data_IF_418755260437
#
_entry.id   IF_418755260437
#
_cell.length_a   1.000
_cell.length_b   1.000
_cell.length_c   1.000
_cell.angle_alpha   90.00
_cell.angle_beta   90.00
_cell.angle_gamma   90.00
#
_symmetry.space_group_name_H-M   'P 1'
#
loop_
_entity.id
_entity.type
_entity.pdbx_description
1 polymer ?
#
# COMPACT_ATOMS: atom_id res chain seq x y z
N UNK A 1 25.42 16.22 34.86
CA UNK A 1 25.13 14.67 33.93
C UNK A 1 24.51 13.90 34.78
N UNK A 2 22.95 13.74 33.92
CA UNK A 2 21.72 13.44 34.09
C UNK A 2 21.78 12.65 32.94
N UNK A 3 21.45 11.64 32.54
CA UNK A 3 21.25 10.32 31.95
C UNK A 3 19.76 10.59 31.43
N UNK A 4 20.05 10.76 29.99
CA UNK A 4 18.97 10.66 28.77
C UNK A 4 18.78 9.20 28.93
N UNK A 5 17.61 9.32 29.82
CA UNK A 5 16.96 7.73 29.51
C UNK A 5 16.27 7.47 27.94
N UNK A 6 16.55 6.36 27.30
CA UNK A 6 16.40 5.96 26.28
C UNK A 6 14.88 5.48 26.17
N UNK A 7 14.17 5.89 26.16
CA UNK A 7 12.61 5.31 26.40
C UNK A 7 12.55 4.70 24.93
N UNK A 8 12.93 3.57 25.38
CA UNK A 8 12.95 2.21 24.26
C UNK A 8 11.59 2.13 23.86
N UNK A 9 11.63 2.50 22.64
CA UNK A 9 9.83 2.55 21.94
C UNK A 9 10.19 1.19 21.39
N UNK A 10 9.14 0.37 21.94
CA UNK A 10 8.48 -1.04 21.32
C UNK A 10 7.96 -0.31 19.77
N UNK A 11 8.91 -0.97 18.85
CA UNK A 11 8.83 -0.85 17.30
C UNK A 11 7.15 -0.61 17.08
N UNK A 12 6.89 0.61 16.38
CA UNK A 12 5.84 1.14 16.10
C UNK A 12 5.69 0.03 14.56
N UNK A 13 4.48 -0.23 14.13
CA UNK A 13 4.12 -1.02 13.29
C UNK A 13 4.40 -0.50 12.36
N UNK A 14 4.54 -0.99 11.13
CA UNK A 14 4.84 -0.38 9.67
C UNK A 14 3.77 0.97 9.33
N UNK A 15 2.51 0.96 9.62
CA UNK A 15 1.49 1.72 9.19
C UNK A 15 1.36 2.99 10.18
N UNK A 16 2.06 2.45 11.68
CA UNK A 16 1.78 3.89 12.95
C UNK A 16 3.37 4.56 12.61
N UNK A 17 4.47 4.05 12.27
CA UNK A 17 5.80 4.48 12.08
C UNK A 17 5.45 5.77 10.64
N UNK A 18 4.55 4.97 9.64
CA UNK A 18 4.41 5.71 8.23
C UNK A 18 3.32 6.84 8.66
N UNK A 19 2.32 7.25 9.67
CA UNK A 19 1.15 7.89 10.08
C UNK A 19 2.27 8.76 11.28
N UNK A 20 3.34 8.96 11.73
CA UNK A 20 4.31 9.39 13.01
C UNK A 20 4.93 9.87 11.78
N UNK A 21 5.87 9.44 10.94
CA UNK A 21 6.56 10.36 10.15
C UNK A 21 5.84 11.16 9.13
N UNK A 22 4.49 11.22 8.88
CA UNK A 22 3.81 12.28 8.03
C UNK A 22 3.50 13.31 8.56
N UNK A 23 3.12 12.82 9.88
CA UNK A 23 2.45 13.99 11.09
C UNK A 23 3.31 14.76 11.42
N UNK A 24 5.15 13.90 11.74
CA UNK A 24 6.26 15.01 12.31
C UNK A 24 6.71 16.21 11.41
N UNK A 25 6.33 16.02 10.11
CA UNK A 25 6.70 16.64 8.88
C UNK A 25 5.77 17.56 8.81
N UNK A 26 4.35 17.14 9.02
CA UNK A 26 3.14 18.59 9.70
C UNK A 26 3.35 19.29 10.66
N UNK A 27 3.60 19.11 11.54
CA UNK A 27 3.97 19.85 12.76
C UNK A 27 5.57 20.51 12.48
N UNK A 28 6.28 20.06 11.53
CA UNK A 28 7.68 20.54 11.78
C UNK A 28 8.03 21.70 10.60
N UNK A 29 6.94 21.85 10.03
CA UNK A 29 6.19 22.86 8.65
C UNK A 29 5.28 24.13 9.56
N UNK A 30 4.55 23.88 10.30
CA UNK A 30 3.70 24.51 11.74
C UNK A 30 4.65 25.68 12.12
N UNK A 31 5.78 24.87 13.14
CA UNK A 31 7.10 25.31 12.99
C UNK A 31 7.41 26.34 12.86
N UNK A 32 8.01 25.36 11.61
CA UNK A 32 8.78 26.66 10.77
C UNK A 32 8.20 28.40 10.30
N UNK A 33 6.47 27.95 10.60
CA UNK A 33 6.41 29.81 10.25
C UNK A 33 6.10 30.08 11.87
N UNK A 34 6.67 29.32 13.10
CA UNK A 34 6.20 30.17 14.28
C UNK A 34 7.54 31.37 14.71
N UNK A 35 8.81 31.03 13.85
CA UNK A 35 10.36 31.39 14.26
C UNK A 35 9.97 32.71 13.40
N UNK A 36 9.42 32.81 12.47
CA UNK A 36 9.75 34.19 12.15
C UNK A 36 9.09 35.15 12.49
N UNK A 37 8.15 34.85 13.53
CA UNK A 37 7.21 35.85 13.84
C UNK A 37 7.63 36.59 15.40
N UNK A 38 8.35 35.68 15.81
CA UNK A 38 9.78 35.73 17.48
C UNK A 38 10.75 36.80 16.91
N UNK A 39 11.40 36.71 15.68
CA UNK A 39 12.38 37.46 15.44
C UNK A 39 12.05 39.20 14.87
N UNK A 40 10.84 39.49 15.34
CA UNK A 40 10.21 41.13 14.72
C UNK A 40 9.92 41.92 15.72
N UNK A 41 9.64 41.31 17.64
CA UNK A 41 9.78 41.85 18.26
C UNK A 41 10.56 41.79 19.10
N UNK A 42 11.65 42.12 19.20
CA UNK A 42 13.14 42.71 19.91
C UNK A 42 13.73 43.46 19.86
N UNK A 43 12.82 44.82 20.44
CA UNK A 43 13.42 45.72 20.20
C UNK A 43 13.29 47.02 22.01
N UNK A 44 13.92 46.98 22.53
CA UNK A 44 13.40 47.71 23.81
C UNK A 44 12.92 47.36 24.78
N UNK A 45 13.71 46.85 25.98
CA UNK A 45 14.05 47.51 27.55
C UNK A 45 15.05 46.98 28.27
N UNK A 46 16.02 47.83 28.49
CA UNK A 46 17.42 46.84 29.49
C UNK A 46 16.56 48.07 30.74
N UNK A 47 16.91 47.26 32.45
CA UNK A 47 16.88 47.62 33.93
C UNK A 47 15.70 47.33 34.90
N UNK A 48 15.42 46.98 35.63
CA UNK A 48 15.39 46.74 36.74
C UNK A 48 15.11 45.73 37.64
N UNK A 49 15.77 45.27 38.50
CA UNK A 49 15.08 44.85 39.59
C UNK A 49 14.86 43.12 39.94
N UNK A 50 15.47 42.47 40.92
CA UNK A 50 15.11 41.04 41.37
C UNK A 50 13.69 40.47 41.09
N UNK A 51 12.89 40.08 40.51
CA UNK A 51 11.79 39.21 40.48
C UNK A 51 12.05 38.06 39.92
N UNK A 52 12.26 37.14 41.00
CA UNK A 52 12.32 35.87 40.79
C UNK A 52 10.66 35.42 40.25
N UNK A 53 10.72 35.19 38.73
CA UNK A 53 9.59 35.05 38.43
C UNK A 53 9.01 33.61 38.28
N UNK A 54 8.15 33.75 38.67
CA UNK A 54 7.33 32.31 38.88
C UNK A 54 6.57 31.63 38.03
N UNK A 55 7.52 31.23 36.87
CA UNK A 55 6.65 31.83 35.43
C UNK A 55 6.52 30.16 34.73
N UNK A 56 7.66 29.27 35.26
CA UNK A 56 7.81 27.93 35.02
C UNK A 56 6.67 27.01 34.78
N UNK A 57 6.13 27.15 36.41
CA UNK A 57 5.50 25.68 37.04
C UNK A 57 4.35 26.79 36.61
N UNK A 58 3.52 27.81 36.43
CA UNK A 58 2.09 27.95 35.84
C UNK A 58 2.19 27.50 34.69
N UNK A 59 3.54 27.52 34.10
CA UNK A 59 3.21 27.05 32.54
C UNK A 59 2.77 25.86 32.34
N UNK A 60 3.53 25.29 32.91
CA UNK A 60 3.87 23.19 33.42
C UNK A 60 2.48 22.97 33.27
N UNK A 61 1.78 23.72 34.32
CA UNK A 61 0.11 23.26 34.58
C UNK A 61 -1.05 23.29 33.75
N UNK A 62 -0.84 24.52 33.20
CA UNK A 62 -1.76 24.90 31.77
C UNK A 62 -1.23 24.40 30.56
N UNK A 63 -0.05 23.62 30.45
CA UNK A 63 0.12 22.78 29.46
C UNK A 63 -0.54 21.20 29.68
N UNK A 64 0.01 21.14 30.74
CA UNK A 64 -0.93 19.94 31.79
C UNK A 64 -2.22 19.35 31.26
N UNK A 65 -2.86 20.28 31.33
CA UNK A 65 -4.20 20.67 31.65
C UNK A 65 -4.91 20.76 29.74
N UNK A 66 -4.42 21.45 29.37
CA UNK A 66 -4.68 21.43 28.41
C UNK A 66 -4.18 19.99 27.46
N UNK A 67 -3.39 19.79 27.51
CA UNK A 67 -3.03 18.15 27.28
C UNK A 67 -3.87 17.14 27.63
N UNK A 68 -4.34 17.23 29.18
CA UNK A 68 -5.66 16.64 29.04
C UNK A 68 -6.99 16.44 28.47
N UNK A 69 -7.29 17.36 28.36
CA UNK A 69 -8.24 18.17 27.74
C UNK A 69 -8.66 17.73 26.49
N UNK A 70 -7.45 17.45 25.77
CA UNK A 70 -7.09 16.98 24.35
C UNK A 70 -7.12 15.65 24.72
N UNK A 71 -6.51 15.28 25.11
CA UNK A 71 -6.81 13.51 25.50
C UNK A 71 -7.78 13.07 25.68
N UNK A 72 -9.02 13.77 26.53
CA UNK A 72 -10.18 13.37 26.67
C UNK A 72 -11.25 13.50 25.44
N UNK A 73 -10.47 14.60 24.86
CA UNK A 73 -11.55 15.33 23.55
C UNK A 73 -11.25 13.76 22.92
N UNK A 74 -10.03 13.47 22.26
CA UNK A 74 -9.56 12.40 20.86
C UNK A 74 -10.01 10.67 22.09
N UNK A 75 -10.42 10.47 22.82
CA UNK A 75 -11.34 9.27 23.51
C UNK A 75 -12.81 9.40 23.27
N UNK A 76 -12.92 10.40 23.39
CA UNK A 76 -14.56 10.40 23.22
C UNK A 76 -14.60 10.02 21.41
N UNK A 77 -13.62 10.67 20.93
CA UNK A 77 -13.70 10.84 19.02
C UNK A 77 -13.34 9.23 19.18
N UNK A 78 -12.40 8.31 19.51
CA UNK A 78 -11.91 7.38 19.38
C UNK A 78 -12.94 6.11 19.71
N UNK A 79 -13.78 6.79 21.09
CA UNK A 79 -14.77 5.87 21.57
C UNK A 79 -15.99 6.05 20.39
N UNK A 80 -16.36 7.09 19.86
CA UNK A 80 -17.45 7.06 18.54
C UNK A 80 -17.37 6.58 16.98
N UNK A 81 -15.37 6.53 16.77
CA UNK A 81 -15.21 5.63 15.65
C UNK A 81 -14.22 4.99 16.31
N UNK A 82 -13.76 3.99 16.69
CA UNK A 82 -12.59 3.43 17.19
C UNK A 82 -11.54 2.48 15.70
N UNK A 83 -12.50 2.37 14.67
CA UNK A 83 -12.01 2.07 13.23
C UNK A 83 -11.16 3.17 12.47
N UNK A 84 -11.70 4.36 12.89
CA UNK A 84 -11.27 5.93 12.05
C UNK A 84 -9.45 5.78 12.27
N UNK A 85 -8.63 5.50 11.60
CA UNK A 85 -7.54 5.97 11.61
C UNK A 85 -6.84 6.87 12.01
N UNK A 86 -6.92 8.48 11.50
CA UNK A 86 -6.79 9.79 12.07
C UNK A 86 -7.27 9.68 13.42
N UNK A 87 -8.24 9.45 14.01
CA UNK A 87 -8.56 9.69 15.58
C UNK A 87 -7.91 8.41 16.32
N UNK A 88 -7.75 7.39 15.78
CA UNK A 88 -7.05 6.31 16.73
C UNK A 88 -6.07 6.58 16.65
N UNK A 89 -4.62 6.81 15.87
CA UNK A 89 -3.21 7.08 15.73
C UNK A 89 -3.43 8.67 16.51
N UNK A 90 -3.89 9.51 16.52
CA UNK A 90 -3.48 10.75 17.14
C UNK A 90 -4.34 9.92 18.60
N UNK A 91 -5.01 9.98 19.34
CA UNK A 91 -5.36 9.16 20.67
C UNK A 91 -4.35 8.57 20.92
N UNK A 92 -3.89 7.62 20.59
CA UNK A 92 -2.41 6.38 20.87
C UNK A 92 -1.54 7.17 20.97
N UNK A 93 -1.10 8.21 20.14
CA UNK A 93 0.06 9.24 19.97
C UNK A 93 -0.15 10.14 21.43
N UNK A 94 -0.83 10.78 21.68
CA UNK A 94 -1.15 11.69 22.67
C UNK A 94 -1.66 10.68 24.34
N UNK A 95 -1.49 9.01 24.75
CA UNK A 95 -1.67 8.39 25.33
C UNK A 95 0.14 8.26 25.66
N UNK A 96 0.54 8.03 24.53
CA UNK A 96 2.06 7.58 24.63
C UNK A 96 3.11 8.92 24.87
N UNK A 97 2.41 10.10 24.85
CA UNK A 97 3.34 11.41 25.17
C UNK A 97 2.95 11.85 26.51
N UNK A 98 1.62 11.18 27.16
CA UNK A 98 1.67 11.14 28.64
C UNK A 98 2.25 9.89 29.27
N UNK A 99 2.90 9.15 28.63
CA UNK A 99 3.60 8.20 29.02
C UNK A 99 2.78 7.27 29.63
N UNK A 100 1.24 6.88 29.07
CA UNK A 100 0.47 5.67 29.15
C UNK A 100 0.48 4.56 28.06
N UNK A 101 1.73 3.95 27.84
CA UNK A 101 1.97 2.72 27.29
C UNK A 101 1.08 2.20 27.50
N UNK A 102 1.09 1.42 28.73
CA UNK A 102 -0.43 0.08 28.40
C UNK A 102 -1.67 0.66 27.27
N UNK A 103 -2.15 2.09 28.13
CA UNK A 103 -3.36 2.56 27.26
C UNK A 103 -3.56 2.58 25.79
N UNK A 104 -2.30 2.89 25.60
CA UNK A 104 -1.91 3.23 23.95
C UNK A 104 -2.03 1.98 23.55
N UNK A 105 -1.40 0.68 24.05
CA UNK A 105 -1.27 -0.05 23.53
C UNK A 105 -2.87 -1.19 23.44
N UNK A 106 -3.67 -0.90 24.32
CA UNK A 106 -5.03 -1.26 24.49
C UNK A 106 -6.07 -0.41 23.31
N UNK A 107 -5.68 0.59 23.15
CA UNK A 107 -6.25 1.46 22.38
C UNK A 107 -5.94 1.31 20.51
N UNK A 108 -4.73 0.31 20.45
CA UNK A 108 -4.36 0.17 19.36
C UNK A 108 -5.08 -1.18 19.21
N UNK A 109 -4.68 -2.59 19.74
CA UNK A 109 -5.54 -3.20 19.81
C UNK A 109 -7.06 -3.23 19.68
N UNK A 110 -8.10 -2.28 20.19
CA UNK A 110 -9.34 -1.83 20.18
C UNK A 110 -9.55 -1.20 18.55
N UNK A 111 -8.62 -0.88 18.30
CA UNK A 111 -8.81 0.09 16.69
C UNK A 111 -8.45 -1.26 15.60
N UNK A 112 -7.39 -1.88 15.79
CA UNK A 112 -7.33 -3.15 14.52
C UNK A 112 -8.37 -4.40 15.26
N UNK A 113 -8.93 -4.70 16.04
CA UNK A 113 -10.29 -4.52 16.18
C UNK A 113 -11.56 -4.87 15.33
N UNK A 114 -11.61 -3.11 16.02
CA UNK A 114 -12.57 -2.38 14.82
C UNK A 114 -12.28 -2.20 13.68
N UNK A 115 -11.42 -1.91 13.24
CA UNK A 115 -11.42 -2.38 11.65
C UNK A 115 -11.73 -3.63 10.70
N UNK A 116 -11.10 -4.39 11.59
CA UNK A 116 -11.26 -6.28 11.16
C UNK A 116 -12.58 -6.39 10.83
N UNK A 117 -13.60 -5.97 12.49
CA UNK A 117 -15.03 -5.73 11.82
C UNK A 117 -15.54 -5.10 10.94
N UNK A 118 -15.27 -3.68 10.44
CA UNK A 118 -15.41 -3.08 9.51
C UNK A 118 -15.09 -3.80 7.89
N UNK A 119 -13.66 -4.19 8.25
CA UNK A 119 -13.66 -4.69 6.51
C UNK A 119 -13.93 -6.15 6.55
N UNK A 120 -14.78 -6.93 7.70
CA UNK A 120 -15.38 -8.41 6.99
C UNK A 120 -16.54 -8.00 6.67
N UNK A 121 -17.48 -7.02 7.15
CA UNK A 121 -18.33 -5.89 6.71
C UNK A 121 -18.55 -5.87 5.50
N UNK A 122 -17.74 -4.74 5.36
CA UNK A 122 -17.23 -4.63 3.44
C UNK A 122 -16.90 -6.05 2.78
N UNK A 123 -16.39 -6.69 2.68
CA UNK A 123 -15.80 -7.56 2.14
C UNK A 123 -17.40 -8.71 2.47
N UNK A 124 -18.10 -8.90 3.10
CA UNK A 124 -19.63 -9.21 3.10
C UNK A 124 -20.44 -8.91 2.30
N UNK A 125 -20.63 -7.39 2.19
CA UNK A 125 -21.25 -6.78 1.28
C UNK A 125 -20.79 -6.60 -0.28
N UNK A 126 -19.45 -6.48 -0.17
CA UNK A 126 -18.95 -6.67 -1.35
C UNK A 126 -18.99 -8.08 -2.44
N UNK A 127 -19.04 -9.41 -1.56
CA UNK A 127 -19.99 -10.78 -2.14
C UNK A 127 -20.53 -10.80 -2.12
N UNK A 128 -21.75 -9.88 -1.35
CA UNK A 128 -23.32 -10.24 -1.79
C UNK A 128 -23.76 -9.90 -3.10
N UNK A 129 -23.31 -8.15 -3.52
CA UNK A 129 -23.10 -7.60 -4.56
C UNK A 129 -22.76 -8.51 -5.77
N UNK A 130 -21.36 -9.26 -5.65
CA UNK A 130 -21.18 -9.97 -6.58
C UNK A 130 -21.40 -10.87 -7.08
N UNK A 131 -22.30 -11.76 -6.09
CA UNK A 131 -23.23 -12.90 -6.46
C UNK A 131 -24.53 -12.56 -6.90
N UNK A 132 -25.01 -11.33 -6.54
CA UNK A 132 -26.13 -10.91 -7.31
C UNK A 132 -26.24 -10.87 -9.02
N UNK A 133 -24.98 -9.91 -9.55
CA UNK A 133 -24.75 -9.52 -10.85
C UNK A 133 -23.43 -10.50 -11.31
N UNK A 134 -22.82 -10.40 -10.32
CA UNK A 134 -21.39 -10.89 -11.26
C UNK A 134 -20.62 -10.06 -11.98
N UNK A 135 -21.17 -8.84 -11.90
CA UNK A 135 -20.29 -7.71 -12.11
C UNK A 135 -19.05 -7.13 -12.16
N UNK A 136 -18.07 -6.06 -13.02
CA UNK A 136 -16.83 -6.70 -12.82
C UNK A 136 -16.48 -5.19 -11.76
N UNK A 137 -17.48 -4.28 -11.75
CA UNK A 137 -17.08 -3.05 -10.31
C UNK A 137 -17.44 -3.92 -9.34
N UNK A 138 -18.07 -4.77 -8.87
CA UNK A 138 -17.90 -5.68 -7.45
C UNK A 138 -16.71 -6.89 -7.45
N UNK A 139 -16.22 -7.49 -8.19
CA UNK A 139 -15.26 -8.17 -8.67
C UNK A 139 -14.46 -7.27 -8.51
N UNK A 140 -14.04 -6.10 -9.13
CA UNK A 140 -12.63 -5.62 -9.02
C UNK A 140 -12.48 -5.51 -7.57
N UNK A 141 -13.64 -4.38 -6.89
CA UNK A 141 -13.31 -4.45 -5.70
C UNK A 141 -12.77 -5.60 -4.59
N UNK A 142 -13.52 -6.52 -5.17
CA UNK A 142 -13.06 -7.65 -3.85
C UNK A 142 -11.93 -8.44 -4.35
N UNK A 143 -11.05 -8.40 -5.64
CA UNK A 143 -9.49 -8.45 -6.12
C UNK A 143 -8.58 -7.01 -5.42
N UNK A 144 -8.94 -6.56 -5.59
CA UNK A 144 -8.09 -5.12 -4.75
C UNK A 144 -8.23 -5.75 -3.44
N UNK A 145 -9.40 -5.94 -2.58
CA UNK A 145 -9.75 -6.16 -1.52
C UNK A 145 -8.81 -6.85 -1.43
N UNK A 146 -8.81 -8.06 -1.55
CA UNK A 146 -7.91 -9.78 -1.47
C UNK A 146 -6.21 -9.39 -1.66
N UNK A 147 -6.02 -8.54 -2.77
CA UNK A 147 -4.41 -8.37 -3.17
C UNK A 147 -4.21 -7.76 -2.02
N UNK A 148 -4.79 -6.18 -1.70
CA UNK A 148 -4.06 -5.65 -0.36
C UNK A 148 -3.49 -6.57 0.83
N UNK A 149 -4.61 -7.12 0.80
CA UNK A 149 -4.40 -8.30 2.01
C UNK A 149 -3.36 -9.64 1.55
N UNK A 150 -2.88 -9.56 0.75
CA UNK A 150 -1.91 -10.84 0.16
C UNK A 150 -2.76 -12.58 0.30
N UNK A 151 -4.11 -11.90 -0.04
CA UNK A 151 -4.99 -13.59 -0.04
C UNK A 151 -5.24 -13.39 -1.29
N UNK A 152 -4.34 -14.26 -2.38
CA UNK A 152 -3.87 -14.57 -3.72
C UNK A 152 -5.02 -15.25 -4.20
N UNK A 153 -5.45 -16.44 -3.01
CA UNK A 153 -6.14 -17.69 -3.54
C UNK A 153 -7.76 -16.91 -3.73
N UNK A 154 -8.08 -15.88 -2.76
CA UNK A 154 -9.29 -15.23 -2.58
C UNK A 154 -9.58 -14.26 -3.62
N UNK A 155 -8.82 -13.95 -4.02
CA UNK A 155 -9.14 -12.76 -5.44
C UNK A 155 -9.00 -13.87 -7.01
N UNK A 156 -7.98 -14.84 -6.86
CA UNK A 156 -7.88 -15.89 -7.86
C UNK A 156 -9.36 -16.80 -8.08
N UNK A 157 -10.46 -17.19 -6.80
CA UNK A 157 -11.90 -17.45 -6.81
C UNK A 157 -12.43 -16.34 -7.36
N UNK A 158 -12.48 -15.23 -7.29
CA UNK A 158 -13.52 -14.03 -7.31
C UNK A 158 -13.26 -13.99 -8.84
N UNK A 159 -11.83 -13.96 -9.66
CA UNK A 159 -11.44 -14.06 -11.11
C UNK A 159 -12.37 -15.03 -11.64
N UNK A 160 -11.84 -16.19 -11.06
CA UNK A 160 -12.50 -17.49 -11.95
C UNK A 160 -14.31 -17.44 -11.76
N UNK A 161 -15.10 -16.76 -10.71
CA UNK A 161 -16.67 -16.45 -10.77
C UNK A 161 -16.40 -16.03 -12.15
N UNK A 162 -15.71 -14.38 -12.04
CA UNK A 162 -15.93 -13.46 -12.79
C UNK A 162 -15.77 -14.35 -14.53
N UNK A 163 -14.71 -14.39 -14.76
CA UNK A 163 -14.15 -14.76 -15.94
C UNK A 163 -15.53 -16.24 -16.79
N UNK A 164 -16.00 -16.65 -16.13
CA UNK A 164 -17.33 -17.80 -16.10
C UNK A 164 -18.51 -17.24 -16.17
N UNK A 165 -18.59 -16.06 -15.72
CA UNK A 165 -19.88 -14.92 -16.28
C UNK A 165 -19.45 -14.20 -17.48
N UNK A 166 -18.41 -13.70 -17.41
CA UNK A 166 -17.69 -12.75 -18.70
C UNK A 166 -16.54 -13.63 -19.59
N UNK A 167 -16.89 -14.69 -20.65
CA UNK A 167 -15.79 -14.75 -21.59
C UNK A 167 -15.27 -14.03 -22.55
N UNK A 168 -15.36 -12.33 -22.55
CA UNK A 168 -14.84 -11.57 -23.18
C UNK A 168 -13.41 -11.56 -23.23
N UNK A 169 -12.81 -11.38 -24.56
CA UNK A 169 -11.03 -11.36 -24.63
C UNK A 169 -10.97 -10.72 -23.67
N UNK A 170 -11.13 -9.57 -23.49
CA UNK A 170 -10.52 -8.47 -22.58
C UNK A 170 -10.49 -9.35 -20.73
N UNK A 171 -11.40 -9.73 -20.25
CA UNK A 171 -11.55 -10.45 -18.63
C UNK A 171 -10.50 -11.83 -19.04
N UNK A 172 -10.06 -12.16 -20.34
CA UNK A 172 -9.23 -13.62 -20.42
C UNK A 172 -8.42 -12.62 -20.08
N UNK A 173 -7.81 -11.99 -20.70
CA UNK A 173 -6.29 -10.88 -20.93
C UNK A 173 -6.14 -10.32 -19.59
N UNK A 174 -7.25 -9.58 -18.78
CA UNK A 174 -7.31 -8.76 -17.24
C UNK A 174 -6.61 -10.08 -16.32
N UNK A 175 -7.27 -10.95 -16.39
CA UNK A 175 -7.05 -12.06 -15.48
C UNK A 175 -5.79 -12.85 -16.09
N UNK A 176 -5.44 -13.00 -17.02
CA UNK A 176 -3.93 -14.00 -17.65
C UNK A 176 -2.95 -12.52 -16.93
N UNK A 177 -3.03 -11.83 -16.95
CA UNK A 177 -1.98 -10.59 -16.64
C UNK A 177 -1.92 -10.44 -15.17
N UNK A 178 -3.27 -10.63 -14.23
CA UNK A 178 -3.32 -10.32 -13.30
C UNK A 178 -2.45 -11.94 -12.56
N UNK A 179 -2.63 -13.14 -13.22
CA UNK A 179 -1.89 -14.29 -12.81
C UNK A 179 -0.69 -14.39 -13.00
N UNK A 180 -0.06 -13.78 -14.11
CA UNK A 180 1.63 -13.20 -14.09
C UNK A 180 1.74 -12.59 -13.06
N UNK A 181 1.24 -11.27 -12.77
CA UNK A 181 1.78 -10.72 -11.87
C UNK A 181 1.81 -11.47 -10.41
N UNK A 182 0.97 -12.35 -10.16
CA UNK A 182 0.89 -13.19 -8.77
C UNK A 182 2.07 -14.17 -9.15
N UNK A 183 2.35 -14.38 -9.74
CA UNK A 183 3.49 -15.36 -10.04
C UNK A 183 3.21 -17.27 -10.30
N UNK A 184 1.98 -17.06 -11.20
CA UNK A 184 1.28 -18.17 -11.79
C UNK A 184 1.42 -18.12 -13.32
N UNK A 185 2.59 -18.14 -13.71
CA UNK A 185 2.41 -18.15 -14.97
C UNK A 185 2.11 -19.10 -15.95
N UNK A 186 2.21 -20.25 -15.59
CA UNK A 186 1.42 -21.77 -16.57
C UNK A 186 -0.21 -21.11 -16.09
N UNK A 187 -0.80 -20.35 -16.24
CA UNK A 187 -2.21 -20.54 -16.12
C UNK A 187 -2.11 -19.31 -16.44
N UNK A 188 -1.32 -18.08 -16.15
CA UNK A 188 -1.51 -17.22 -16.98
C UNK A 188 -1.24 -17.36 -18.69
N UNK A 189 -0.20 -18.05 -19.64
CA UNK A 189 -0.17 -18.39 -20.67
C UNK A 189 -1.86 -18.68 -20.81
N UNK A 190 -2.55 -19.99 -20.52
CA UNK A 190 -3.97 -20.51 -20.67
C UNK A 190 -4.76 -18.83 -20.98
N UNK A 191 -5.34 -18.22 -19.79
CA UNK A 191 -5.89 -17.36 -20.15
C UNK A 191 -5.34 -16.23 -21.77
N UNK A 192 -3.90 -15.84 -21.46
CA UNK A 192 -3.73 -15.08 -22.41
C UNK A 192 -3.99 -15.80 -23.78
N UNK A 193 -3.34 -17.13 -24.35
CA UNK A 193 -4.01 -17.64 -25.10
C UNK A 193 -5.38 -17.56 -25.58
N UNK A 194 -6.22 -17.47 -24.75
CA UNK A 194 -7.99 -17.44 -25.05
C UNK A 194 -8.16 -16.28 -25.26
N UNK A 195 -7.31 -14.95 -25.04
CA UNK A 195 -7.71 -14.03 -25.22
C UNK A 195 -7.16 -13.02 -26.95
N UNK A 196 -6.35 -14.10 -26.81
CA UNK A 196 -5.30 -13.48 -28.59
C UNK A 196 -6.62 -14.34 -29.31
N UNK A 197 -6.80 -15.70 -28.82
CA UNK A 197 -7.60 -16.34 -30.19
C UNK A 197 -9.02 -15.75 -30.35
N UNK A 198 -9.71 -15.20 -29.38
CA UNK A 198 -10.77 -14.49 -29.25
C UNK A 198 -10.33 -13.11 -29.72
N UNK A 199 -9.30 -12.69 -30.30
CA UNK A 199 -8.43 -11.52 -31.42
C UNK A 199 -8.87 -10.36 -30.23
N UNK A 200 -8.46 -10.32 -29.68
CA UNK A 200 -8.12 -9.45 -28.65
C UNK A 200 -7.19 -8.38 -29.29
N UNK A 201 -7.32 -7.19 -29.73
CA UNK A 201 -6.20 -6.10 -30.30
C UNK A 201 -5.73 -5.63 -29.06
N UNK A 202 -4.56 -5.29 -29.54
CA UNK A 202 -3.37 -4.47 -29.10
C UNK A 202 -2.71 -5.57 -28.93
N UNK A 203 -0.90 -4.79 -28.08
CA UNK A 203 0.38 -5.90 -28.44
C UNK A 203 0.35 -6.77 -26.52
N UNK A 204 -0.62 -5.82 -26.07
CA UNK A 204 -0.60 -6.44 -24.65
C UNK A 204 -0.65 -7.90 -24.23
N UNK A 205 -1.49 -8.56 -24.65
CA UNK A 205 -1.87 -10.10 -24.41
C UNK A 205 -0.65 -10.79 -24.71
N UNK A 206 0.36 -10.48 -25.95
CA UNK A 206 1.05 -11.42 -26.51
C UNK A 206 1.98 -10.46 -25.58
N UNK A 207 2.24 -9.69 -24.89
CA UNK A 207 3.91 -9.22 -24.06
C UNK A 207 3.83 -9.74 -22.78
N UNK A 208 2.32 -9.92 -22.18
CA UNK A 208 2.33 -10.95 -21.05
C UNK A 208 2.63 -12.26 -21.38
N UNK A 209 2.13 -12.78 -22.49
CA UNK A 209 2.21 -14.16 -22.52
C UNK A 209 3.39 -14.64 -22.90
N UNK A 210 4.49 -13.48 -23.87
CA UNK A 210 5.89 -13.94 -23.96
C UNK A 210 7.11 -13.66 -22.25
N UNK A 211 6.30 -12.91 -21.96
CA UNK A 211 6.64 -12.85 -19.99
C UNK A 211 6.66 -13.82 -19.08
N UNK A 212 5.54 -14.47 -19.83
CA UNK A 212 5.11 -15.49 -18.68
C UNK A 212 5.87 -17.23 -19.27
N UNK A 213 5.72 -16.74 -20.76
CA UNK A 213 6.61 -17.95 -21.39
C UNK A 213 7.81 -18.06 -20.97
N UNK A 214 8.58 -16.63 -20.78
CA UNK A 214 10.15 -17.01 -20.44
C UNK A 214 10.33 -17.48 -18.73
N UNK A 215 9.26 -17.05 -18.12
CA UNK A 215 9.21 -17.67 -16.35
C UNK A 215 9.52 -19.08 -16.22
N UNK A 216 8.54 -19.53 -17.51
CA UNK A 216 8.63 -21.04 -17.87
C UNK A 216 9.67 -21.77 -18.33
N UNK A 217 10.77 -20.60 -18.98
CA UNK A 217 11.84 -21.43 -19.86
C UNK A 217 11.31 -21.53 -20.86
N UNK A 218 10.20 -21.53 -21.92
CA UNK A 218 9.95 -21.53 -22.64
C UNK A 218 10.50 -20.21 -23.85
N UNK A 219 11.83 -20.09 -23.91
CA UNK A 219 12.39 -18.96 -24.96
C UNK A 219 12.15 -18.54 -26.16
N UNK A 220 11.53 -19.82 -26.87
CA UNK A 220 11.30 -19.80 -28.66
C UNK A 220 10.31 -19.43 -28.21
N UNK A 221 9.36 -19.79 -27.51
CA UNK A 221 7.24 -19.23 -27.53
C UNK A 221 7.61 -17.47 -26.99
N UNK A 222 8.50 -17.13 -26.05
CA UNK A 222 8.56 -16.26 -25.35
C UNK A 222 8.95 -14.87 -26.25
N UNK A 223 9.86 -15.30 -27.21
CA UNK A 223 10.88 -14.47 -27.84
C UNK A 223 9.87 -14.33 -28.88
N UNK A 224 8.58 -15.19 -29.22
CA UNK A 224 7.89 -14.99 -30.50
C UNK A 224 6.35 -14.34 -30.43
N UNK A 225 6.51 -14.39 -29.47
CA UNK A 225 5.02 -13.17 -28.73
C UNK A 225 5.86 -11.93 -28.46
N UNK A 226 6.54 -12.06 -27.77
CA UNK A 226 6.91 -10.49 -27.24
C UNK A 226 7.11 -9.61 -28.77
N UNK A 227 7.96 -10.22 -29.66
CA UNK A 227 7.79 -10.01 -31.28
C UNK A 227 6.28 -9.66 -31.85
N UNK A 228 5.31 -10.26 -31.42
CA UNK A 228 3.98 -9.82 -32.08
C UNK A 228 3.78 -8.88 -30.95
N UNK A 229 3.73 -9.01 -30.09
CA UNK A 229 3.57 -7.25 -28.88
C UNK A 229 3.73 -6.00 -29.39
N UNK A 230 5.32 -5.97 -30.25
CA UNK A 230 5.97 -5.31 -30.84
C UNK A 230 5.13 -4.63 -31.66
N UNK A 231 5.13 -6.18 -32.81
CA UNK A 231 4.55 -5.62 -34.07
C UNK A 231 3.03 -5.15 -34.01
N UNK A 232 2.30 -5.31 -32.99
CA UNK A 232 0.84 -4.56 -32.82
C UNK A 232 0.94 -3.55 -32.19
N UNK A 233 1.66 -3.18 -31.20
CA UNK A 233 2.14 -2.19 -30.15
C UNK A 233 3.51 -1.79 -30.30
N UNK A 234 4.28 -0.75 -31.00
CA UNK A 234 5.22 -0.51 -30.82
C UNK A 234 5.94 0.06 -29.54
N UNK A 235 4.84 0.19 -28.58
CA UNK A 235 5.18 0.97 -27.02
C UNK A 235 6.08 -0.19 -26.37
N UNK A 236 5.39 -1.38 -26.42
CA UNK A 236 6.47 -2.45 -25.99
C UNK A 236 7.44 -2.76 -26.60
N UNK A 237 8.40 -2.37 -27.62
CA UNK A 237 9.41 -2.21 -28.10
C UNK A 237 10.75 -1.88 -26.98
N UNK A 238 10.63 -0.97 -25.97
CA UNK A 238 11.70 -0.41 -25.08
C UNK A 238 12.23 -1.07 -23.85
N UNK A 239 10.81 -1.87 -23.47
CA UNK A 239 10.83 -3.45 -22.63
C UNK A 239 11.19 -4.31 -23.08
N UNK A 240 10.71 -4.82 -24.15
CA UNK A 240 10.55 -6.34 -24.48
C UNK A 240 12.01 -6.31 -25.49
N UNK A 241 12.37 -5.70 -26.26
CA UNK A 241 13.56 -5.68 -27.38
C UNK A 241 14.65 -6.40 -26.52
N UNK A 242 15.13 -5.97 -25.82
CA UNK A 242 16.50 -6.03 -25.03
C UNK A 242 16.15 -7.67 -24.26
N UNK A 243 14.84 -7.96 -23.87
CA UNK A 243 14.69 -9.56 -23.73
C UNK A 243 14.28 -10.19 -24.43
N UNK A 244 14.44 -9.71 -25.59
CA UNK A 244 14.02 -10.52 -27.09
C UNK A 244 15.50 -10.97 -27.34
N UNK A 245 16.40 -10.19 -27.30
CA UNK A 245 17.91 -10.06 -27.73
C UNK A 245 18.76 -11.04 -26.66
N UNK A 246 18.43 -10.40 -25.47
CA UNK A 246 18.59 -11.38 -24.67
C UNK A 246 18.63 -13.15 -24.56
N UNK A 247 17.20 -13.39 -24.71
CA UNK A 247 16.71 -14.91 -24.83
C UNK A 247 16.89 -15.84 -27.00
N UNK A 248 17.23 -14.72 -27.87
CA UNK A 248 18.17 -14.97 -28.90
C UNK A 248 19.82 -14.99 -28.73
N UNK A 249 20.43 -14.80 -28.00
CA UNK A 249 21.50 -15.30 -27.57
C UNK A 249 21.94 -16.24 -26.82
N UNK A 250 20.85 -16.70 -25.96
CA UNK A 250 20.84 -18.25 -24.96
C UNK A 250 20.07 -19.37 -26.06
N UNK A 251 19.68 -19.22 -26.64
CA UNK A 251 18.96 -20.30 -27.95
C UNK A 251 19.96 -20.05 -28.49
N UNK A 252 21.12 -19.79 -29.01
CA UNK A 252 22.12 -19.84 -30.00
C UNK A 252 23.48 -20.20 -28.87
N UNK A 253 23.67 -19.54 -27.56
CA UNK A 253 24.49 -20.32 -26.97
C UNK A 253 24.35 -21.94 -27.31
N UNK A 254 23.08 -22.71 -26.65
CA UNK A 254 22.19 -23.89 -26.53
C UNK A 254 22.41 -24.12 -27.87
N UNK A 255 22.17 -23.93 -28.76
CA UNK A 255 22.47 -24.84 -30.09
C UNK A 255 24.24 -25.34 -30.69
N UNK A 256 24.57 -24.14 -30.32
CA UNK A 256 26.02 -24.50 -30.07
C UNK A 256 26.74 -25.11 -29.67
N UNK A 257 26.09 -25.92 -28.35
CA UNK A 257 26.98 -26.40 -27.41
C UNK A 257 26.67 -28.21 -27.84
N UNK A 258 25.79 -28.50 -28.58
CA UNK A 258 25.20 -29.16 -29.20
C UNK A 258 25.83 -30.17 -30.93
N UNK A 259 27.26 -29.64 -30.96
CA UNK A 259 27.45 -29.92 -31.95
C UNK A 259 28.83 -31.59 -31.55
N UNK A 260 27.78 -32.85 -32.12
CA UNK A 260 28.51 -33.98 -31.44
C UNK A 260 30.25 -34.28 -32.17
N UNK A 261 31.16 -34.90 -31.77
CA UNK A 261 32.13 -34.89 -31.62
C UNK A 261 32.17 -35.99 -32.46
#
# INVERSE_FOLDING_TARGET
MVEAAKLTLVPAGDEEAEWLAHENRRHSRMFALSEIAVLAFGVLVPLAGTLRLPSIDVRRNAAEVEARRERETLARSFEAEPANREVAYAFIWALRRAGEAETAQEALTRHEQARRVVEDKRESLLRARFGEAKAWEAAEQLIILYDEQGRTDDARKVWEEYAVADTGALTQASYGIWLYQNGLPQDAVAMLHRAIAAGLKGGEAEAYLGLSLAQLGDKAGARRAMRQAIAKDSAWREELQPRIDALAAELKAEQGTHKPR
#
